data_IF_946490978217
#
_entry.id   IF_946490978217
#
_cell.length_a   1.000
_cell.length_b   1.000
_cell.length_c   1.000
_cell.angle_alpha   90.00
_cell.angle_beta   90.00
_cell.angle_gamma   90.00
#
_symmetry.space_group_name_H-M   'P 1'
#
loop_
_entity.id
_entity.type
_entity.pdbx_description
1 polymer ?
#
# COMPACT_ATOMS: atom_id res chain seq x y z
N UNK A 1 -15.00 34.95 7.32
CA UNK A 1 -13.85 35.06 6.23
C UNK A 1 -12.92 34.37 6.98
N UNK A 2 -12.04 33.30 6.26
CA UNK A 2 -11.24 32.57 6.49
C UNK A 2 -10.07 32.96 6.72
N UNK A 3 -9.70 32.90 7.80
CA UNK A 3 -8.24 33.06 8.77
C UNK A 3 -7.38 31.55 8.05
N UNK A 4 -6.34 32.45 6.94
CA UNK A 4 -5.67 31.81 6.05
C UNK A 4 -3.94 31.21 7.84
N UNK A 5 -3.72 30.46 7.61
CA UNK A 5 -3.10 29.82 8.18
C UNK A 5 -1.40 30.91 7.88
N UNK A 6 -1.02 31.25 9.26
CA UNK A 6 0.26 32.19 9.26
C UNK A 6 1.57 31.27 8.50
N UNK A 7 1.43 30.29 8.25
CA UNK A 7 2.63 29.60 7.35
C UNK A 7 2.58 29.76 5.87
N UNK A 8 1.66 30.02 5.17
CA UNK A 8 1.54 30.57 4.17
C UNK A 8 2.31 31.89 3.78
N UNK A 9 2.49 33.02 4.43
CA UNK A 9 2.69 34.05 4.52
C UNK A 9 3.95 34.47 4.40
N UNK A 10 4.74 33.60 4.78
CA UNK A 10 6.30 33.75 4.89
C UNK A 10 7.13 33.45 3.63
N UNK A 11 6.68 33.36 2.20
CA UNK A 11 6.61 32.83 1.05
C UNK A 11 8.23 33.05 0.76
N UNK A 12 9.03 33.61 0.86
CA UNK A 12 9.96 34.63 0.14
C UNK A 12 11.47 33.31 0.41
N UNK A 13 11.67 32.33 0.79
CA UNK A 13 12.27 31.21 1.21
C UNK A 13 11.64 29.80 1.38
N UNK A 14 10.82 29.55 1.16
CA UNK A 14 10.45 28.32 1.04
C UNK A 14 10.33 27.19 -0.21
N UNK A 15 10.94 26.46 -0.17
CA UNK A 15 11.11 25.35 -1.22
C UNK A 15 9.52 25.01 -1.53
N UNK A 16 9.09 24.88 -2.94
CA UNK A 16 7.70 24.60 -3.33
C UNK A 16 7.49 23.08 -2.99
N UNK A 17 6.34 22.70 -2.05
CA UNK A 17 6.02 21.55 -2.09
C UNK A 17 5.41 20.64 -3.19
N UNK A 18 6.03 19.30 -3.22
CA UNK A 18 5.56 19.18 -4.84
C UNK A 18 5.48 17.29 -4.62
N UNK A 19 5.30 17.34 -3.09
CA UNK A 19 5.18 15.95 -2.27
C UNK A 19 4.24 15.81 -1.21
N UNK A 20 3.02 15.47 -0.81
CA UNK A 20 2.52 14.88 0.41
C UNK A 20 2.62 13.36 0.77
N UNK A 21 3.15 12.95 1.65
CA UNK A 21 3.11 11.86 1.98
C UNK A 21 2.28 11.24 3.60
N UNK A 22 1.57 10.61 3.99
CA UNK A 22 0.51 10.07 4.98
C UNK A 22 0.96 8.65 4.99
N UNK A 23 1.70 8.27 6.19
CA UNK A 23 1.83 7.26 6.46
C UNK A 23 1.39 7.03 8.12
N UNK A 24 0.40 6.44 8.24
CA UNK A 24 -0.69 5.70 7.23
C UNK A 24 -1.71 6.17 7.62
N UNK A 25 -2.66 6.61 6.43
CA UNK A 25 -4.59 6.99 6.42
C UNK A 25 -5.07 6.03 7.61
N UNK A 26 -4.57 4.84 7.25
CA UNK A 26 -5.24 3.57 8.14
C UNK A 26 -5.11 3.55 9.24
N UNK A 27 -4.24 3.97 9.95
CA UNK A 27 -4.39 4.37 11.33
C UNK A 27 -5.51 5.51 11.92
N UNK A 28 -6.35 6.11 11.21
CA UNK A 28 -7.23 6.76 11.89
C UNK A 28 -8.76 6.42 12.15
N UNK A 29 -8.73 4.85 11.57
CA UNK A 29 -9.37 3.94 10.95
C UNK A 29 -9.70 2.37 11.66
N UNK A 30 -8.39 2.76 12.72
CA UNK A 30 -8.71 1.14 13.32
C UNK A 30 -9.25 0.91 14.41
N UNK A 31 -9.47 1.95 15.38
CA UNK A 31 -9.25 1.90 16.71
C UNK A 31 -10.98 2.30 16.82
N UNK A 32 -11.24 3.67 15.69
CA UNK A 32 -12.39 4.60 16.16
C UNK A 32 -13.32 4.33 15.95
N UNK A 33 -13.82 3.06 14.94
CA UNK A 33 -14.90 2.71 14.39
C UNK A 33 -15.27 1.16 14.75
N UNK A 34 -16.49 1.23 15.29
CA UNK A 34 -16.79 -0.26 15.46
C UNK A 34 -17.72 -0.90 14.10
N UNK A 35 -18.03 -2.15 14.19
CA UNK A 35 -18.33 -2.88 12.99
C UNK A 35 -19.96 -2.44 12.99
N UNK A 36 -20.54 -1.52 13.75
CA UNK A 36 -21.89 -1.04 13.13
C UNK A 36 -21.96 -0.50 11.89
N UNK A 37 -23.36 -0.48 11.42
CA UNK A 37 -24.09 0.44 10.20
C UNK A 37 -23.40 1.51 9.78
N UNK A 38 -24.20 2.18 10.95
CA UNK A 38 -23.83 3.86 11.56
C UNK A 38 -22.25 4.29 11.43
N UNK A 39 -21.73 3.65 12.18
CA UNK A 39 -20.00 4.08 12.45
C UNK A 39 -19.23 3.46 10.70
N UNK A 40 -19.65 2.24 10.08
CA UNK A 40 -19.36 1.86 8.52
C UNK A 40 -19.75 3.08 7.58
N UNK A 41 -20.84 3.74 7.89
CA UNK A 41 -21.25 4.92 7.13
C UNK A 41 -20.83 6.14 7.36
N UNK A 42 -20.58 7.07 8.81
CA UNK A 42 -19.67 7.66 8.91
C UNK A 42 -18.28 7.26 8.46
N UNK A 43 -17.51 6.35 8.59
CA UNK A 43 -16.31 5.89 8.13
C UNK A 43 -16.09 6.08 6.47
N UNK A 44 -17.15 5.65 6.02
CA UNK A 44 -17.12 6.10 4.14
C UNK A 44 -17.43 7.37 4.32
N UNK A 45 -18.06 8.05 5.00
CA UNK A 45 -18.41 9.98 4.45
C UNK A 45 -16.69 10.37 4.47
N UNK A 46 -15.89 10.33 5.61
CA UNK A 46 -15.17 10.62 6.01
C UNK A 46 -13.85 9.78 5.05
N UNK A 47 -14.01 8.96 4.42
CA UNK A 47 -13.32 8.36 3.30
C UNK A 47 -13.61 9.71 2.01
N UNK A 48 -14.39 9.93 1.82
CA UNK A 48 -14.82 10.46 0.36
C UNK A 48 -14.61 11.99 0.86
N UNK A 49 -14.70 12.52 1.61
CA UNK A 49 -14.34 14.21 2.60
C UNK A 49 -12.62 14.04 2.25
N UNK A 50 -12.38 13.48 3.12
CA UNK A 50 -10.34 13.18 2.90
C UNK A 50 -9.80 13.35 1.69
N UNK A 51 -10.44 12.07 1.00
CA UNK A 51 -9.84 12.07 -0.74
C UNK A 51 -10.23 13.02 -1.44
N UNK A 52 -11.40 13.68 -1.11
CA UNK A 52 -11.65 14.57 -2.11
C UNK A 52 -10.87 16.20 -1.50
N UNK A 53 -10.79 16.47 -0.07
CA UNK A 53 -9.59 17.28 0.24
C UNK A 53 -8.28 17.65 -0.76
N UNK A 54 -7.75 15.92 -0.48
CA UNK A 54 -6.19 15.68 -0.63
C UNK A 54 -6.32 15.96 -1.93
N UNK A 55 -7.38 15.42 -3.08
CA UNK A 55 -7.18 15.74 -4.63
C UNK A 55 -7.90 17.63 -4.99
N UNK A 56 -8.26 18.01 -4.16
CA UNK A 56 -7.94 19.35 -4.41
C UNK A 56 -7.07 19.92 -3.98
N UNK A 57 -6.02 19.57 -3.05
CA UNK A 57 -4.77 20.18 -2.56
C UNK A 57 -3.64 19.62 -3.62
N UNK A 58 -3.67 18.45 -4.29
CA UNK A 58 -3.14 18.00 -5.34
C UNK A 58 -3.36 19.11 -6.71
N UNK A 59 -4.20 19.10 -6.95
CA UNK A 59 -5.04 20.02 -8.29
C UNK A 59 -4.50 21.54 -8.13
N UNK A 60 -4.76 22.15 -6.83
CA UNK A 60 -4.67 22.96 -6.53
C UNK A 60 -2.40 23.69 -6.49
N UNK A 61 -2.05 22.50 -5.96
CA UNK A 61 -0.85 23.09 -6.12
C UNK A 61 0.17 22.22 -6.79
N UNK A 62 -0.20 21.35 -7.57
CA UNK A 62 0.60 20.55 -8.65
C UNK A 62 1.53 19.83 -8.24
N UNK A 63 1.15 18.92 -6.78
CA UNK A 63 1.38 18.05 -6.27
C UNK A 63 1.20 16.51 -6.19
N UNK A 64 2.14 15.86 -6.03
CA UNK A 64 1.49 14.48 -5.89
C UNK A 64 1.17 14.09 -4.49
N UNK A 65 -0.04 13.06 -3.98
CA UNK A 65 -0.41 12.83 -2.90
C UNK A 65 0.09 11.29 -2.57
N UNK A 66 1.22 10.75 -1.46
CA UNK A 66 1.27 9.25 -1.61
C UNK A 66 0.66 9.21 -0.51
N UNK A 67 -0.36 8.03 0.19
CA UNK A 67 -0.79 7.24 0.88
C UNK A 67 -0.47 5.82 1.48
N UNK A 68 -0.13 5.40 2.52
CA UNK A 68 0.05 4.33 2.85
C UNK A 68 -0.93 3.38 3.65
N UNK A 69 -1.70 2.44 3.31
CA UNK A 69 -2.81 1.64 3.82
C UNK A 69 -2.64 -0.03 4.25
N UNK A 70 -2.13 0.11 5.36
CA UNK A 70 -2.38 -1.30 6.06
C UNK A 70 -2.94 -2.43 5.28
N UNK A 71 -2.30 -3.47 5.78
CA UNK A 71 -3.35 -4.45 5.46
C UNK A 71 -3.83 -5.51 6.45
N UNK A 72 -5.21 -6.15 6.15
CA UNK A 72 -5.87 -7.23 7.14
C UNK A 72 -5.86 -8.48 6.68
N UNK A 73 -5.61 -9.96 7.50
CA UNK A 73 -5.49 -11.37 7.07
C UNK A 73 -6.85 -11.69 6.52
N UNK A 74 -6.94 -12.12 5.52
CA UNK A 74 -7.99 -12.61 5.18
C UNK A 74 -8.40 -14.26 5.19
N UNK A 75 -9.28 -14.29 6.49
CA UNK A 75 -9.74 -15.50 7.11
C UNK A 75 -10.59 -16.02 6.68
N UNK A 76 -10.49 -16.91 5.67
CA UNK A 76 -11.73 -17.88 5.42
C UNK A 76 -11.70 -19.27 4.01
N UNK A 77 -12.82 -20.17 3.75
CA UNK A 77 -11.46 -21.05 3.08
C UNK A 77 -11.03 -20.93 1.53
N UNK A 78 -10.28 -21.74 1.30
CA UNK A 78 -10.08 -21.69 0.18
C UNK A 78 -10.49 -21.43 -1.41
N UNK A 79 -12.07 -21.35 -1.45
CA UNK A 79 -13.17 -20.82 -1.99
C UNK A 79 -13.58 -19.50 -1.14
N UNK A 80 -13.99 -18.60 -1.84
CA UNK A 80 -14.21 -17.37 -1.30
C UNK A 80 -15.51 -17.38 -0.21
N UNK A 81 -15.65 -16.96 0.89
CA UNK A 81 -16.88 -17.24 2.07
C UNK A 81 -18.00 -16.39 0.50
N UNK A 82 -18.83 -16.76 -0.14
CA UNK A 82 -19.37 -16.48 -1.32
C UNK A 82 -19.18 -16.11 -2.38
N UNK A 83 -17.96 -16.38 -3.05
CA UNK A 83 -16.99 -15.31 -3.78
C UNK A 83 -16.82 -14.58 -4.10
N UNK A 84 -17.43 -13.69 -3.30
CA UNK A 84 -17.41 -12.02 -3.28
C UNK A 84 -16.24 -11.59 -3.55
N UNK A 85 -15.88 -11.36 -4.90
CA UNK A 85 -14.64 -10.88 -5.43
C UNK A 85 -15.54 -9.32 -4.70
N UNK A 86 -15.43 -8.47 -3.99
CA UNK A 86 -15.47 -7.63 -3.65
C UNK A 86 -14.79 -6.28 -4.71
N UNK A 87 -15.75 -6.51 -5.52
CA UNK A 87 -15.09 -5.62 -7.02
C UNK A 87 -13.98 -6.09 -7.21
N UNK A 88 -13.09 -5.22 -8.24
CA UNK A 88 -11.28 -5.50 -8.36
C UNK A 88 -10.82 -6.03 -7.31
N UNK A 89 -10.83 -6.26 -5.83
CA UNK A 89 -9.84 -6.43 -5.66
C UNK A 89 -9.57 -7.85 -5.00
N UNK A 90 -8.31 -7.90 -5.60
CA UNK A 90 -7.83 -9.08 -6.08
C UNK A 90 -7.17 -9.89 -4.57
N UNK A 91 -7.64 -11.27 -3.94
CA UNK A 91 -6.57 -11.87 -2.76
C UNK A 91 -5.01 -11.36 -2.90
N UNK A 92 -4.33 -10.58 -2.30
CA UNK A 92 -3.39 -10.20 -2.27
C UNK A 92 -2.46 -11.68 -1.19
N UNK A 93 -1.16 -11.59 -2.03
CA UNK A 93 -0.35 -12.86 -1.00
C UNK A 93 1.00 -12.44 -0.55
N UNK A 94 1.57 -11.85 0.72
CA UNK A 94 2.84 -11.90 1.24
C UNK A 94 3.08 -12.32 2.04
N UNK A 95 4.44 -12.73 2.64
CA UNK A 95 4.68 -13.84 3.96
C UNK A 95 4.07 -14.88 4.05
N UNK A 96 3.73 -15.72 2.87
CA UNK A 96 3.21 -16.84 3.31
C UNK A 96 1.43 -16.39 3.47
N UNK A 97 0.87 -15.58 3.68
CA UNK A 97 -0.60 -14.81 4.33
C UNK A 97 -1.41 -14.46 2.88
N UNK A 98 -2.97 -14.91 3.06
CA UNK A 98 -3.59 -13.94 2.53
C UNK A 98 -4.33 -12.78 3.17
N UNK A 99 -3.99 -11.69 2.26
CA UNK A 99 -4.44 -10.01 3.28
C UNK A 99 -5.14 -9.56 2.13
N UNK A 100 -5.68 -8.75 2.44
CA UNK A 100 -6.81 -7.58 1.74
C UNK A 100 -6.35 -5.92 2.38
N UNK A 101 -6.98 -5.25 2.00
CA UNK A 101 -6.26 -3.75 2.22
C UNK A 101 -7.70 -3.56 3.05
N UNK A 102 -6.76 -2.58 4.25
CA UNK A 102 -7.96 -2.32 5.49
C UNK A 102 -8.76 -1.61 5.28
N UNK A 103 -8.93 -0.61 4.36
CA UNK A 103 -10.19 0.57 4.05
C UNK A 103 -10.90 0.05 3.18
N UNK A 104 -11.21 -1.01 3.22
CA UNK A 104 -12.56 -1.22 2.02
C UNK A 104 -12.38 -0.60 0.75
N UNK A 105 -13.61 -0.85 0.02
CA UNK A 105 -14.25 -0.40 -1.02
C UNK A 105 -14.54 0.68 -1.47
N UNK A 106 -15.48 1.39 -0.12
CA UNK A 106 -15.27 2.72 -0.30
C UNK A 106 -14.22 3.43 -0.04
N UNK A 107 -12.90 3.72 0.48
CA UNK A 107 -11.60 4.13 0.16
C UNK A 107 -11.26 3.75 -1.40
N UNK A 108 -11.15 2.37 -2.11
CA UNK A 108 -10.80 1.86 -2.84
C UNK A 108 -11.16 2.78 -3.90
N UNK A 109 -11.96 3.42 -3.93
CA UNK A 109 -12.76 4.08 -5.36
C UNK A 109 -12.37 5.46 -5.00
N UNK A 110 -11.54 5.96 -4.41
CA UNK A 110 -11.12 7.63 -4.16
C UNK A 110 -9.84 7.75 -4.44
N UNK A 111 -9.34 6.18 -4.77
CA UNK A 111 -7.89 6.30 -4.89
C UNK A 111 -7.32 6.08 -6.57
N UNK A 112 -6.41 7.20 -7.18
CA UNK A 112 -6.07 7.05 -8.63
C UNK A 112 -5.50 5.70 -8.93
N UNK A 113 -4.35 5.87 -8.18
CA UNK A 113 -3.60 4.39 -8.12
C UNK A 113 -3.45 2.96 -7.41
N UNK A 114 -3.39 2.19 -7.01
CA UNK A 114 -3.04 1.23 -5.79
C UNK A 114 -1.84 0.14 -6.18
N UNK A 115 -0.99 0.50 -5.56
CA UNK A 115 0.68 -0.32 -5.63
C UNK A 115 0.71 -1.30 -4.54
N UNK A 116 1.09 -2.61 -4.69
CA UNK A 116 1.27 -3.41 -3.70
C UNK A 116 2.20 -3.75 -3.17
N UNK A 117 3.05 -3.60 -2.13
CA UNK A 117 4.40 -4.29 -1.87
C UNK A 117 4.19 -5.48 -1.45
N UNK A 118 4.85 -6.43 -1.51
CA UNK A 118 4.67 -8.02 -1.08
C UNK A 118 6.45 -8.45 -0.48
N UNK A 119 6.27 -9.39 0.17
CA UNK A 119 7.57 -10.11 1.08
C UNK A 119 7.55 -11.36 0.46
N UNK A 120 8.34 -11.88 0.03
CA UNK A 120 8.28 -13.68 0.18
C UNK A 120 9.65 -13.77 0.49
N UNK A 121 9.63 -15.01 1.06
CA UNK A 121 11.30 -15.78 1.58
C UNK A 121 11.36 -17.15 0.27
N UNK A 122 12.13 -16.79 -0.42
CA UNK A 122 12.63 -17.77 -1.07
C UNK A 122 13.82 -18.94 -0.40
N UNK A 123 13.90 -20.05 -0.67
CA UNK A 123 14.67 -21.05 -0.03
C UNK A 123 15.42 -21.56 -1.18
N UNK A 124 16.37 -21.34 -1.16
CA UNK A 124 17.11 -21.76 -2.18
C UNK A 124 18.24 -22.29 -1.69
N UNK A 125 18.25 -24.29 -2.39
CA UNK A 125 19.18 -25.10 -1.97
C UNK A 125 20.59 -24.47 -2.49
N UNK A 126 21.33 -24.38 -2.28
CA UNK A 126 23.44 -23.90 -2.70
C UNK A 126 23.85 -25.82 -2.97
N UNK A 127 23.76 -25.83 -4.22
CA UNK A 127 24.90 -27.23 -4.63
C UNK A 127 26.17 -26.65 -4.52
N UNK A 128 26.75 -26.83 -3.18
CA UNK A 128 27.89 -26.60 -3.09
C UNK A 128 28.83 -28.27 -3.82
N UNK A 129 28.75 -28.13 -5.10
CA UNK A 129 29.51 -28.64 -5.58
C UNK A 129 30.95 -29.60 -5.23
N UNK A 130 31.52 -29.19 -4.01
CA UNK A 130 32.83 -29.53 -3.22
C UNK A 130 32.60 -29.72 -2.48
N UNK A 131 32.22 -30.99 -1.22
CA UNK A 131 32.52 -31.32 0.02
C UNK A 131 31.72 -33.00 0.09
N UNK A 132 31.97 -33.85 0.21
CA UNK A 132 31.92 -35.05 0.60
C UNK A 132 31.46 -34.51 2.12
N UNK A 133 30.25 -34.69 2.79
CA UNK A 133 29.84 -34.52 4.03
C UNK A 133 28.84 -33.49 4.35
N UNK A 134 27.80 -33.84 4.31
CA UNK A 134 26.75 -34.09 5.02
C UNK A 134 26.63 -32.47 5.71
N UNK A 135 26.21 -31.53 5.45
CA UNK A 135 25.25 -30.23 5.77
C UNK A 135 25.20 -29.66 4.27
N UNK A 136 23.65 -29.71 4.24
CA UNK A 136 22.83 -29.04 2.91
C UNK A 136 22.40 -27.60 3.93
N UNK A 137 23.32 -26.75 3.30
CA UNK A 137 23.16 -25.06 3.50
C UNK A 137 22.00 -24.70 2.66
N UNK A 138 20.61 -23.92 3.44
CA UNK A 138 19.43 -23.46 2.95
C UNK A 138 19.70 -21.95 3.01
N UNK A 139 19.77 -21.61 1.91
CA UNK A 139 20.26 -19.81 1.41
C UNK A 139 18.10 -19.42 1.87
N UNK A 140 18.22 -18.43 2.61
CA UNK A 140 16.98 -17.94 2.18
C UNK A 140 16.98 -15.88 1.89
N UNK A 141 16.30 -16.23 0.73
CA UNK A 141 16.71 -15.38 -0.13
C UNK A 141 15.30 -14.20 0.36
N UNK A 142 15.24 -13.02 0.75
CA UNK A 142 14.16 -12.65 0.76
C UNK A 142 13.75 -11.38 -0.60
N UNK A 143 12.83 -11.92 -1.57
CA UNK A 143 12.35 -11.58 -2.45
C UNK A 143 11.40 -10.43 -2.31
N UNK A 144 10.90 -9.17 -2.15
CA UNK A 144 10.73 -7.87 -2.80
C UNK A 144 9.97 -7.78 -4.06
N UNK A 145 8.35 -7.27 -4.08
CA UNK A 145 7.98 -6.93 -5.25
C UNK A 145 7.30 -6.09 -5.22
N UNK A 146 6.80 -5.08 -6.03
CA UNK A 146 5.71 -4.01 -5.97
C UNK A 146 4.49 -4.20 -7.40
N UNK A 147 3.50 -4.58 -6.70
CA UNK A 147 2.57 -4.74 -8.06
C UNK A 147 1.87 -3.40 -8.02
N UNK A 148 1.34 -3.36 -9.65
CA UNK A 148 0.76 -1.99 -10.27
C UNK A 148 -1.02 -3.15 -9.67
N UNK A 149 -1.60 -3.06 -8.61
CA UNK A 149 -2.92 -3.50 -8.41
C UNK A 149 -3.95 -3.13 -9.14
N UNK A 150 -3.69 -1.42 -9.14
CA UNK A 150 -5.17 -0.36 -10.06
C UNK A 150 -4.56 0.99 -10.60
N UNK A 151 -4.21 0.73 -11.97
CA UNK A 151 -4.22 2.15 -12.20
C UNK A 151 -4.43 2.79 -13.89
N UNK A 152 -5.56 3.08 -14.01
CA UNK A 152 -5.80 3.34 -15.40
C UNK A 152 -5.37 3.39 -16.11
N UNK A 153 -4.15 4.34 -15.92
CA UNK A 153 -3.19 4.50 -17.21
C UNK A 153 -1.75 3.69 -17.22
N UNK A 154 -1.99 2.40 -16.73
CA UNK A 154 -0.43 1.53 -16.28
C UNK A 154 -1.27 0.11 -16.37
N UNK A 155 -0.47 -0.92 -17.42
CA UNK A 155 -0.83 -2.35 -17.54
C UNK A 155 -0.58 -2.88 -16.01
N UNK A 156 -1.34 -4.18 -16.43
CA UNK A 156 -0.84 -4.84 -14.92
C UNK A 156 0.81 -5.50 -15.15
N UNK A 157 1.55 -5.00 -14.17
CA UNK A 157 3.13 -5.33 -14.16
C UNK A 157 3.41 -5.22 -12.41
N UNK A 158 4.56 -5.62 -12.21
CA UNK A 158 5.59 -5.76 -11.04
C UNK A 158 6.89 -5.74 -10.99
N UNK A 159 7.50 -5.27 -10.53
CA UNK A 159 8.91 -4.95 -10.47
C UNK A 159 9.46 -5.88 -8.97
N UNK A 160 10.79 -6.21 -9.11
CA UNK A 160 11.31 -6.84 -7.81
C UNK A 160 12.05 -5.19 -7.42
N UNK A 161 12.38 -5.59 -5.91
CA UNK A 161 13.34 -4.60 -5.41
C UNK A 161 13.96 -5.04 -4.15
N UNK A 162 14.79 -4.52 -3.97
CA UNK A 162 15.70 -4.53 -2.53
C UNK A 162 16.09 -3.82 -1.61
N UNK A 163 16.19 -3.70 -0.48
CA UNK A 163 15.91 -2.47 0.37
C UNK A 163 17.05 -2.78 1.25
N UNK A 164 18.81 -1.95 1.01
CA UNK A 164 19.78 -1.65 1.75
C UNK A 164 19.93 -0.79 2.23
N UNK A 165 20.94 -0.36 3.12
CA UNK A 165 21.37 0.64 3.73
C UNK A 165 20.97 2.18 3.37
N UNK A 166 21.33 1.50 1.80
CA UNK A 166 21.26 3.30 1.03
C UNK A 166 20.44 3.60 0.28
N UNK A 167 19.39 2.69 0.53
CA UNK A 167 17.91 3.42 0.09
C UNK A 167 16.62 1.96 -0.80
N UNK A 168 15.86 2.13 -1.20
CA UNK A 168 15.48 1.61 -2.21
C UNK A 168 16.17 1.22 -3.74
N UNK A 169 16.23 -0.01 -3.98
CA UNK A 169 16.94 -0.10 -5.11
C UNK A 169 16.37 -1.25 -6.18
N UNK A 170 15.57 -1.37 -7.47
CA UNK A 170 14.97 -1.81 -8.41
C UNK A 170 16.09 -3.17 -8.95
N UNK A 171 15.57 -3.97 -9.02
CA UNK A 171 16.56 -5.79 -9.35
C UNK A 171 16.65 -5.21 -10.82
N UNK A 172 17.49 -5.23 -11.90
CA UNK A 172 17.29 -5.44 -13.07
C UNK A 172 17.61 -7.12 -13.11
N UNK A 173 16.77 -7.71 -13.61
CA UNK A 173 16.76 -9.22 -14.66
C UNK A 173 16.84 -9.54 -16.26
#
# INVERSE_FOLDING_TARGET
MSKTDPFIENSKNQVPVRLIVIDSIAALFRSDFDNSPVELKRRSSLFFKISSKLKALAKRFNLAVLVTNQVVDLVGPNEGINGLRIGNLVCLHTSGRRVCPALGLAWANCVNSRLFLSRNEEVIREENEKSNGQSCDFVKKKMRKLYVVFAPHLPESSCEFEITREGLFGVER
#
